data_IF_159090366270
#
_entry.id   IF_159090366270
#
_cell.length_a   1.000
_cell.length_b   1.000
_cell.length_c   1.000
_cell.angle_alpha   90.00
_cell.angle_beta   90.00
_cell.angle_gamma   90.00
#
_symmetry.space_group_name_H-M   'P 1'
#
loop_
_entity.id
_entity.type
_entity.pdbx_description
1 polymer ?
#
# COMPACT_ATOMS: atom_id res chain seq x y z
N UNK A 1 34.89 17.12 -27.77
CA UNK A 1 34.02 16.71 -26.28
C UNK A 1 32.37 17.16 -26.32
N UNK A 2 31.59 16.55 -26.78
CA UNK A 2 30.34 17.19 -26.70
C UNK A 2 30.03 16.24 -25.27
N UNK A 3 29.82 16.88 -23.89
CA UNK A 3 29.79 15.91 -22.70
C UNK A 3 28.28 15.16 -23.20
N UNK A 4 27.91 14.03 -23.20
CA UNK A 4 26.83 13.07 -22.77
C UNK A 4 26.28 13.49 -21.61
N UNK A 5 25.14 14.33 -21.52
CA UNK A 5 23.99 14.52 -20.72
C UNK A 5 23.47 13.18 -20.74
N UNK A 6 23.93 12.40 -19.78
CA UNK A 6 23.25 11.10 -18.90
C UNK A 6 21.56 11.66 -18.80
N UNK A 7 20.48 10.94 -19.46
CA UNK A 7 19.40 11.35 -18.98
C UNK A 7 18.86 11.03 -17.76
N UNK A 8 18.74 11.02 -16.42
CA UNK A 8 18.58 10.57 -15.08
C UNK A 8 17.13 10.91 -14.87
N UNK A 9 16.81 9.52 -14.73
CA UNK A 9 15.50 8.92 -14.76
C UNK A 9 14.52 10.02 -14.00
N UNK A 10 13.82 10.46 -14.67
CA UNK A 10 13.00 11.97 -14.13
C UNK A 10 11.99 11.64 -12.66
N UNK A 11 12.58 12.43 -12.00
CA UNK A 11 11.81 12.71 -10.33
C UNK A 11 10.26 13.21 -10.65
N UNK A 12 10.13 13.60 -11.58
CA UNK A 12 8.64 13.98 -12.06
C UNK A 12 7.75 12.91 -11.94
N UNK A 13 8.04 12.29 -12.13
CA UNK A 13 6.94 10.82 -12.08
C UNK A 13 6.78 10.16 -10.47
N UNK A 14 7.86 10.26 -9.98
CA UNK A 14 7.08 10.16 -8.50
C UNK A 14 7.09 11.06 -7.78
N UNK A 15 6.94 12.31 -7.41
CA UNK A 15 6.17 13.26 -7.89
C UNK A 15 4.94 13.41 -7.73
N UNK A 16 4.22 13.06 -8.88
CA UNK A 16 2.84 12.76 -9.44
C UNK A 16 2.34 11.73 -8.94
N UNK A 17 3.03 10.30 -8.17
CA UNK A 17 2.62 9.37 -7.74
C UNK A 17 2.11 9.88 -6.16
N UNK A 18 3.40 10.74 -5.91
CA UNK A 18 3.14 11.33 -4.54
C UNK A 18 2.46 12.25 -4.08
N UNK A 19 1.84 13.02 -4.86
CA UNK A 19 0.26 13.52 -5.08
C UNK A 19 -0.78 13.01 -5.34
N UNK A 20 -0.72 11.81 -5.92
CA UNK A 20 -1.80 11.15 -6.29
C UNK A 20 -2.24 10.07 -4.85
N UNK A 21 -1.35 9.64 -3.97
CA UNK A 21 -1.08 9.54 -2.92
C UNK A 21 -1.76 10.16 -1.65
N UNK A 22 -1.47 11.60 -1.96
CA UNK A 22 -1.53 12.44 -0.97
C UNK A 22 -3.39 12.66 -1.14
N UNK A 23 -3.87 12.62 -1.93
CA UNK A 23 -5.18 12.86 -2.85
C UNK A 23 -5.99 11.52 -2.03
N UNK A 24 -5.46 10.24 -2.35
CA UNK A 24 -6.25 9.27 -2.14
C UNK A 24 -6.04 8.90 -0.24
N UNK A 25 -5.12 9.82 0.33
CA UNK A 25 -5.06 10.06 2.07
C UNK A 25 -6.48 10.72 2.09
N UNK A 26 -6.29 12.48 1.82
CA UNK A 26 -7.05 13.16 1.91
C UNK A 26 -8.68 12.82 1.87
N UNK A 27 -9.05 11.54 0.53
CA UNK A 27 -10.24 10.95 0.46
C UNK A 27 -10.30 10.63 1.45
N UNK A 28 -10.02 9.15 1.97
CA UNK A 28 -9.60 8.72 3.20
C UNK A 28 -10.07 9.71 4.86
N UNK A 29 -9.33 10.29 5.00
CA UNK A 29 -9.32 11.12 5.89
C UNK A 29 -11.39 11.94 5.72
N UNK A 30 -11.21 12.36 4.32
CA UNK A 30 -12.63 12.71 4.07
C UNK A 30 -13.83 11.77 4.56
N UNK A 31 -13.83 10.72 4.39
CA UNK A 31 -14.49 9.50 4.17
C UNK A 31 -14.46 8.98 5.45
N UNK A 32 -13.61 9.34 6.62
CA UNK A 32 -13.76 8.26 7.93
C UNK A 32 -14.38 9.87 8.57
N UNK A 33 -14.58 10.61 8.33
CA UNK A 33 -14.92 11.90 9.00
C UNK A 33 -16.51 12.50 8.79
N UNK A 34 -17.09 11.44 7.04
CA UNK A 34 -17.89 11.55 6.69
C UNK A 34 -18.93 9.73 7.23
N UNK A 35 -18.19 9.39 8.21
CA UNK A 35 -18.81 7.78 8.50
C UNK A 35 -20.47 8.15 8.92
N UNK A 36 -20.53 8.61 9.25
CA UNK A 36 -22.16 8.82 9.71
C UNK A 36 -23.44 8.72 8.25
N UNK A 37 -22.47 9.06 7.03
CA UNK A 37 -23.28 9.13 5.53
C UNK A 37 -23.32 7.78 5.14
N UNK A 38 -22.32 7.52 5.00
CA UNK A 38 -21.62 5.98 4.52
C UNK A 38 -22.14 4.82 5.03
N UNK A 39 -22.82 5.03 6.48
CA UNK A 39 -22.50 3.83 7.35
C UNK A 39 -21.82 2.71 7.34
N UNK A 40 -22.61 1.68 7.33
CA UNK A 40 -21.43 0.20 7.23
C UNK A 40 -20.97 0.28 6.49
N UNK A 41 -20.64 0.26 5.08
CA UNK A 41 -19.85 0.51 4.08
C UNK A 41 -18.50 1.43 4.15
N UNK A 42 -18.63 2.41 5.10
CA UNK A 42 -17.51 3.35 5.25
C UNK A 42 -16.21 2.05 5.92
N UNK A 43 -16.24 1.02 6.63
CA UNK A 43 -15.17 0.09 6.71
C UNK A 43 -14.17 -0.10 5.32
N UNK A 44 -15.00 -1.19 4.30
CA UNK A 44 -14.79 -1.85 4.19
C UNK A 44 -14.24 -0.92 2.52
N UNK A 45 -14.59 0.42 2.72
CA UNK A 45 -14.16 1.36 1.52
C UNK A 45 -12.67 1.83 2.10
N UNK A 46 -12.99 2.24 3.51
CA UNK A 46 -11.74 2.43 3.99
C UNK A 46 -10.54 1.63 3.55
N UNK A 47 -10.56 0.35 3.89
CA UNK A 47 -9.94 -1.21 3.70
C UNK A 47 -9.32 -1.36 2.47
N UNK A 48 -10.16 -0.73 1.23
CA UNK A 48 -10.11 -0.74 -0.16
C UNK A 48 -8.76 0.21 -0.68
N UNK A 49 -9.21 1.74 0.15
CA UNK A 49 -8.06 2.78 -0.22
C UNK A 49 -7.20 2.31 0.40
N UNK A 50 -6.91 1.36 1.51
CA UNK A 50 -5.64 1.31 2.82
C UNK A 50 -4.63 0.29 1.25
N UNK A 51 -5.23 -0.72 0.91
CA UNK A 51 -4.62 -2.00 -0.11
C UNK A 51 -4.34 -1.72 -0.96
N UNK A 52 -5.26 -0.38 -1.71
CA UNK A 52 -4.87 0.54 -3.03
C UNK A 52 -3.49 0.86 -2.72
N UNK A 53 -3.34 2.33 -1.85
CA UNK A 53 -2.10 2.99 -1.80
C UNK A 53 -0.63 1.79 -1.73
N UNK A 54 -0.86 0.94 -0.68
CA UNK A 54 -0.07 -0.13 -0.49
C UNK A 54 0.31 -0.48 -1.95
N UNK A 55 -0.71 -0.69 -2.65
CA UNK A 55 -0.16 -1.61 -4.02
C UNK A 55 1.17 -0.57 -4.46
N UNK A 56 0.21 0.80 -4.69
CA UNK A 56 0.50 1.89 -5.76
C UNK A 56 2.71 2.11 -4.72
N UNK A 57 2.79 2.13 -3.11
CA UNK A 57 3.89 2.25 -2.83
C UNK A 57 5.00 1.05 -2.68
N UNK A 58 3.94 -0.11 -3.00
CA UNK A 58 5.55 -1.08 -3.16
C UNK A 58 5.78 -1.18 -4.90
N UNK A 59 4.48 -1.05 -5.76
CA UNK A 59 5.38 -1.07 -7.42
C UNK A 59 5.87 0.47 -7.69
N UNK A 60 5.80 1.13 -6.86
CA UNK A 60 6.28 2.47 -7.77
C UNK A 60 7.75 2.90 -6.42
N UNK A 61 7.35 3.06 -5.20
CA UNK A 61 8.31 3.69 -4.32
C UNK A 61 9.02 2.59 -3.70
N UNK A 62 8.60 1.33 -4.20
CA UNK A 62 9.89 0.15 -3.51
C UNK A 62 10.27 -0.56 -4.35
N UNK A 63 10.37 0.27 -5.53
CA UNK A 63 10.44 -0.13 -6.99
C UNK A 63 10.65 -1.35 -7.55
N UNK A 64 9.73 -2.03 -6.85
CA UNK A 64 9.46 -3.49 -7.05
C UNK A 64 9.11 -3.88 -8.20
N UNK A 65 8.22 -3.33 -9.20
CA UNK A 65 8.21 -2.75 -10.62
C UNK A 65 8.87 -2.80 -11.37
N UNK A 66 10.49 -2.50 -11.17
CA UNK A 66 11.47 -1.94 -12.33
C UNK A 66 12.64 -3.09 -11.59
N UNK A 67 12.60 -3.68 -10.44
CA UNK A 67 13.60 -4.87 -9.73
C UNK A 67 13.14 -6.31 -10.80
N UNK A 68 14.83 -6.91 -9.91
CA UNK A 68 14.38 -8.17 -11.13
C UNK A 68 13.32 -9.31 -9.82
N UNK A 69 13.29 -10.35 -10.61
CA UNK A 69 11.53 -10.94 -10.04
C UNK A 69 12.43 -11.44 -8.88
N UNK A 70 13.56 -12.16 -8.57
CA UNK A 70 14.18 -12.87 -7.49
C UNK A 70 13.93 -11.81 -6.02
N UNK A 71 14.23 -10.34 -5.71
CA UNK A 71 13.67 -9.52 -5.05
C UNK A 71 11.78 -9.26 -4.70
N UNK A 72 11.07 -9.18 -5.71
CA UNK A 72 9.45 -9.43 -6.00
C UNK A 72 9.41 -10.41 -5.57
N UNK A 73 9.72 -11.61 -5.67
CA UNK A 73 9.60 -12.97 -4.76
C UNK A 73 9.47 -13.07 -3.39
N UNK A 74 10.93 -12.05 -2.79
CA UNK A 74 11.31 -12.55 -1.37
C UNK A 74 10.25 -11.96 -1.18
N UNK A 75 10.17 -10.25 -1.22
CA UNK A 75 9.19 -9.74 -0.72
C UNK A 75 7.68 -10.25 -0.39
N UNK A 76 7.08 -10.69 -1.68
CA UNK A 76 5.99 -11.36 -1.63
C UNK A 76 6.00 -12.69 -1.05
N UNK A 77 6.58 -13.30 -0.60
CA UNK A 77 7.06 -13.81 0.22
C UNK A 77 6.77 -13.69 1.53
N UNK A 78 7.65 -12.63 2.08
CA UNK A 78 7.82 -12.09 3.26
C UNK A 78 6.16 -11.38 4.11
N UNK A 79 5.42 -10.50 2.69
CA UNK A 79 3.87 -10.56 2.58
C UNK A 79 3.02 -11.52 2.99
N UNK A 80 3.23 -12.76 2.36
CA UNK A 80 2.17 -14.24 2.46
C UNK A 80 2.66 -14.15 3.93
N UNK A 81 3.80 -14.74 4.39
CA UNK A 81 4.34 -14.81 5.65
C UNK A 81 3.55 -14.40 6.74
N UNK A 82 3.99 -12.72 6.53
CA UNK A 82 3.18 -12.05 7.78
C UNK A 82 1.75 -11.76 7.67
N UNK A 83 0.88 -12.41 6.77
CA UNK A 83 -0.68 -12.21 6.46
C UNK A 83 -0.48 -13.67 7.22
N UNK A 84 -0.18 -14.75 6.67
CA UNK A 84 -0.67 -16.27 7.67
C UNK A 84 -0.11 -15.78 9.36
N UNK A 85 1.06 -15.65 9.98
CA UNK A 85 1.35 -15.66 10.99
C UNK A 85 0.21 -14.32 11.94
N UNK A 86 -0.30 -13.25 11.28
CA UNK A 86 -1.15 -12.09 11.66
C UNK A 86 -2.66 -13.09 11.45
N UNK A 87 -3.02 -14.03 10.70
CA UNK A 87 -4.25 -14.85 11.06
C UNK A 87 -4.04 -15.70 11.81
N UNK A 88 -2.75 -16.28 11.91
CA UNK A 88 -2.95 -17.20 13.00
C UNK A 88 -3.09 -16.55 14.49
N UNK A 89 -2.33 -15.66 15.05
CA UNK A 89 -2.44 -14.71 15.95
C UNK A 89 -3.76 -13.93 16.47
N UNK A 90 -4.51 -13.51 15.34
CA UNK A 90 -6.15 -13.44 15.60
C UNK A 90 -7.08 -14.19 15.54
N UNK A 91 -6.47 -15.76 15.36
CA UNK A 91 -7.68 -16.69 15.87
C UNK A 91 -7.44 -17.14 16.67
N UNK A 92 -5.85 -17.25 17.16
CA UNK A 92 -5.87 -17.81 18.81
C UNK A 92 -6.22 -17.01 19.74
N UNK A 93 -5.96 -15.22 19.24
CA UNK A 93 -6.59 -14.46 20.13
C UNK A 93 -8.33 -14.72 20.17
N UNK A 94 -8.87 -14.81 19.01
CA UNK A 94 -10.53 -14.67 19.58
C UNK A 94 -10.24 -16.32 20.22
N UNK A 95 -9.83 -16.99 19.83
CA UNK A 95 -10.58 -18.24 20.16
C UNK A 95 -10.46 -18.54 22.19
N UNK A 96 -9.22 -17.93 22.35
CA UNK A 96 -9.38 -16.94 23.62
C UNK A 96 -9.82 -16.80 24.89
N UNK A 97 -10.15 -15.73 23.55
CA UNK A 97 -11.80 -14.87 23.99
C UNK A 97 -12.89 -15.92 24.10
N UNK A 98 -12.96 -16.59 23.93
CA UNK A 98 -14.55 -17.61 23.76
C UNK A 98 -14.36 -18.49 24.97
N UNK A 99 -13.19 -18.82 26.29
CA UNK A 99 -13.36 -19.46 26.45
C UNK A 99 -12.46 -18.73 27.94
#
# INVERSE_FOLDING_TARGET
>A
MSEIHIEHPTPKKYVQIAIVLGVLTAIEIALYYTEDIVGAFTDPLLIILAVGKFIIVVGWFMHLRFENKLINRFFTGGMILALILFAIVMFERASANFF
#
